data_IF_922679068373
#
_entry.id   IF_922679068373
#
_cell.length_a   1.000
_cell.length_b   1.000
_cell.length_c   1.000
_cell.angle_alpha   90.00
_cell.angle_beta   90.00
_cell.angle_gamma   90.00
#
_symmetry.space_group_name_H-M   'P 1'
#
loop_
_entity.id
_entity.type
_entity.pdbx_description
1 polymer ?
#
# COMPACT_ATOMS: atom_id res chain seq x y z
N UNK A 1 4.85 10.35 4.35
CA UNK A 1 5.73 9.46 3.88
C UNK A 1 5.97 9.68 2.20
N UNK A 2 7.72 9.34 1.61
CA UNK A 2 7.86 9.16 0.63
C UNK A 2 7.55 7.83 0.07
N UNK A 3 7.28 8.02 -1.62
CA UNK A 3 6.96 7.01 -2.26
C UNK A 3 7.92 5.74 -2.13
N UNK A 4 9.25 5.91 -1.68
CA UNK A 4 10.42 5.55 -2.04
C UNK A 4 9.86 4.18 -0.41
N UNK A 5 9.93 5.18 0.51
CA UNK A 5 10.01 4.44 2.31
C UNK A 5 8.64 3.59 2.06
N UNK A 6 7.53 4.04 1.27
CA UNK A 6 6.41 3.25 1.29
C UNK A 6 6.33 1.93 0.40
N UNK A 7 6.95 1.85 -0.69
CA UNK A 7 7.85 0.52 -1.46
C UNK A 7 8.51 -0.17 -0.54
N UNK A 8 9.34 0.29 0.05
CA UNK A 8 10.30 -0.22 1.12
C UNK A 8 9.61 -0.97 1.81
N UNK A 9 8.33 -0.54 3.12
CA UNK A 9 7.32 -0.74 3.71
C UNK A 9 6.73 -2.49 2.89
N UNK A 10 6.42 -1.83 2.25
CA UNK A 10 5.84 -3.26 1.14
C UNK A 10 6.50 -3.93 0.75
N UNK A 11 7.50 -4.21 0.58
CA UNK A 11 8.64 -5.23 0.39
C UNK A 11 9.14 -5.59 1.64
N UNK A 12 9.28 -5.08 2.81
CA UNK A 12 9.45 -5.93 4.42
C UNK A 12 8.50 -6.63 4.40
N UNK A 13 6.81 -5.95 4.32
CA UNK A 13 5.83 -6.67 4.96
C UNK A 13 5.28 -7.83 3.70
N UNK A 14 5.39 -7.83 2.42
CA UNK A 14 4.44 -8.63 1.42
C UNK A 14 6.50 -9.48 0.75
N UNK A 15 7.26 -8.79 0.87
CA UNK A 15 7.93 -9.35 0.18
C UNK A 15 8.10 -8.46 -1.51
N UNK A 16 9.56 -8.17 -2.39
CA UNK A 16 9.45 -7.29 -3.23
C UNK A 16 8.18 -7.80 -4.64
N UNK A 17 8.27 -9.02 -4.91
CA UNK A 17 7.49 -9.57 -6.11
C UNK A 17 6.08 -9.61 -5.68
N UNK A 18 5.75 -9.74 -4.52
CA UNK A 18 4.11 -9.48 -3.99
C UNK A 18 4.09 -8.38 -3.93
N UNK A 19 4.91 -7.38 -3.13
CA UNK A 19 4.43 -6.37 -3.25
C UNK A 19 3.78 -5.15 -3.85
N UNK A 20 4.30 -5.56 -5.56
CA UNK A 20 4.88 -5.45 -6.58
C UNK A 20 3.24 -5.84 -7.20
N UNK A 21 2.91 -7.03 -7.14
CA UNK A 21 1.74 -7.24 -7.87
C UNK A 21 0.54 -6.63 -7.00
N UNK A 22 0.77 -6.61 -6.06
CA UNK A 22 -0.22 -6.44 -4.87
C UNK A 22 -0.38 -4.85 -4.77
N UNK A 23 0.55 -3.99 -5.17
CA UNK A 23 0.38 -2.32 -5.85
C UNK A 23 -0.96 -2.22 -7.20
N UNK A 24 -0.28 -3.28 -7.67
CA UNK A 24 -1.05 -2.70 -9.09
C UNK A 24 -2.65 -3.60 -9.14
N UNK A 25 -2.31 -4.89 -8.57
CA UNK A 25 -3.70 -5.84 -9.22
C UNK A 25 -4.86 -6.10 -7.83
N UNK A 26 -4.07 -5.32 -6.73
CA UNK A 26 -5.12 -5.55 -5.27
C UNK A 26 -5.78 -4.08 -5.21
N UNK A 27 -6.96 -4.13 -5.12
CA UNK A 27 -7.92 -3.39 -5.32
C UNK A 27 -8.66 -3.30 -4.15
N UNK A 28 -8.14 -1.95 -3.06
CA UNK A 28 -8.57 -1.77 -1.50
C UNK A 28 -10.17 -0.82 -1.76
N UNK A 29 -10.90 -1.51 -0.95
CA UNK A 29 -12.00 -1.09 -0.75
C UNK A 29 -11.88 0.44 0.28
N UNK A 30 -10.86 0.60 0.95
CA UNK A 30 -10.12 1.81 1.57
C UNK A 30 -9.90 3.03 0.90
N UNK A 31 -9.39 2.57 -0.55
CA UNK A 31 -8.78 4.00 -1.29
C UNK A 31 -9.85 3.91 -2.34
N UNK A 32 -11.57 4.09 -2.00
CA UNK A 32 -12.51 4.01 -2.77
C UNK A 32 -12.38 3.21 -3.98
N UNK A 33 -12.25 1.36 -3.75
CA UNK A 33 -12.09 0.77 -4.86
C UNK A 33 -10.38 0.63 -5.70
N UNK A 34 -9.64 1.65 -5.71
CA UNK A 34 -8.95 1.63 -6.05
C UNK A 34 -7.71 0.78 -5.74
N UNK A 35 -6.59 0.50 -6.82
CA UNK A 35 -4.91 0.23 -6.67
C UNK A 35 -4.10 1.11 -5.63
N UNK A 36 -3.39 0.57 -5.38
CA UNK A 36 -1.95 1.06 -5.04
C UNK A 36 -1.68 2.43 -5.83
N UNK A 37 -1.24 2.11 -6.84
CA UNK A 37 -1.06 2.76 -8.05
C UNK A 37 -1.68 3.53 -8.72
N UNK A 38 -3.11 2.82 -8.50
CA UNK A 38 -4.08 4.41 -8.94
C UNK A 38 -4.32 5.07 -7.95
N UNK A 39 -4.45 4.92 -6.39
CA UNK A 39 -4.05 5.65 -5.62
C UNK A 39 -3.14 6.71 -5.51
N UNK A 40 -1.75 6.49 -5.97
CA UNK A 40 -0.65 6.85 -6.60
C UNK A 40 -0.82 7.92 -7.37
N UNK A 41 -1.64 7.29 -8.72
CA UNK A 41 -1.74 8.14 -9.68
C UNK A 41 -2.98 9.28 -9.48
N UNK A 42 -4.17 9.16 -8.63
CA UNK A 42 -4.59 10.23 -8.21
C UNK A 42 -4.66 11.20 -6.95
N UNK A 43 -3.03 11.04 -6.60
CA UNK A 43 -2.55 11.98 -5.88
C UNK A 43 -2.81 11.48 -4.44
N UNK A 44 -3.30 10.90 -4.14
CA UNK A 44 -3.27 10.28 -2.66
C UNK A 44 -2.13 10.26 -2.03
N UNK A 45 -1.83 10.44 -1.00
CA UNK A 45 -0.63 10.27 -0.09
C UNK A 45 -0.19 8.58 0.06
N UNK A 46 0.88 8.77 0.06
CA UNK A 46 1.53 7.54 0.16
C UNK A 46 1.29 6.65 1.32
N UNK A 47 1.11 7.86 2.36
CA UNK A 47 0.89 7.71 4.14
C UNK A 47 -0.53 7.14 4.14
N UNK A 48 -1.15 7.51 3.69
CA UNK A 48 -3.16 7.01 3.72
C UNK A 48 -2.80 5.76 3.03
N UNK A 49 -2.32 5.57 1.70
CA UNK A 49 -2.17 4.33 0.93
C UNK A 49 -1.88 2.97 1.70
N UNK A 50 -0.60 3.22 2.55
CA UNK A 50 -0.33 2.57 3.46
C UNK A 50 -1.27 2.18 4.77
N UNK A 51 -2.14 3.12 5.58
CA UNK A 51 -2.68 3.07 6.73
C UNK A 51 -4.04 1.90 5.68
N UNK A 52 -4.68 2.04 4.56
CA UNK A 52 -5.46 1.03 4.16
C UNK A 52 -4.81 0.22 3.56
N UNK A 53 -3.87 -0.30 3.14
CA UNK A 53 -3.13 -1.52 3.56
C UNK A 53 -3.29 -2.20 4.57
N UNK A 54 -2.39 -1.37 6.03
CA UNK A 54 -2.45 -2.08 7.06
C UNK A 54 -4.01 -2.63 7.55
N UNK A 55 -4.94 -1.78 7.27
CA UNK A 55 -6.01 -1.95 7.94
C UNK A 55 -7.06 -3.42 7.47
N UNK A 56 -6.58 -3.26 5.54
CA UNK A 56 -6.72 -4.47 4.73
C UNK A 56 -6.27 -5.55 5.07
N UNK A 57 -5.00 -5.78 5.02
CA UNK A 57 -3.97 -6.80 5.52
C UNK A 57 -4.06 -7.39 7.11
N UNK A 58 -4.65 -6.38 7.85
CA UNK A 58 -4.13 -6.38 9.23
C UNK A 58 -2.49 -6.76 9.86
N UNK A 59 -1.69 -5.73 9.59
CA UNK A 59 -0.57 -5.34 9.47
C UNK A 59 -0.26 -5.07 10.47
N UNK A 60 0.51 -5.96 12.13
CA UNK A 60 0.92 -5.90 13.02
C UNK A 60 1.21 -3.55 13.47
N UNK A 61 0.58 -3.16 14.57
CA UNK A 61 1.12 -2.33 14.69
C UNK A 61 2.27 -1.90 15.16
N UNK A 62 3.22 -2.63 15.43
CA UNK A 62 4.36 -2.88 15.16
C UNK A 62 5.34 -2.70 14.13
N UNK A 63 4.54 -2.54 12.97
CA UNK A 63 5.14 -2.42 11.37
C UNK A 63 4.58 -1.16 11.00
N UNK A 64 3.44 -0.60 11.49
CA UNK A 64 2.60 0.65 10.72
C UNK A 64 3.67 1.88 10.59
#
# INVERSE_FOLDING_TARGET
MRITVFRRLMAEEFGAGRAEVLAHDHVLSGLGGRTVEQALAAGIPAKQIWREVCEAFEVPPERR
#
